data_IF_285334957222
#
_entry.id   IF_285334957222
#
_cell.length_a   1.000
_cell.length_b   1.000
_cell.length_c   1.000
_cell.angle_alpha   90.00
_cell.angle_beta   90.00
_cell.angle_gamma   90.00
#
_symmetry.space_group_name_H-M   'P 1'
#
loop_
_entity.id
_entity.type
_entity.pdbx_description
1 polymer ?
#
# COMPACT_ATOMS: atom_id res chain seq x y z
N UNK A 1 12.87 14.15 39.45
CA UNK A 1 12.54 15.02 38.41
C UNK A 1 13.35 15.18 37.36
N UNK A 2 15.01 14.93 37.62
CA UNK A 2 15.70 15.28 36.87
C UNK A 2 15.41 13.97 35.19
N UNK A 3 15.00 12.57 35.54
CA UNK A 3 15.13 11.70 34.54
C UNK A 3 14.16 11.96 33.23
N UNK A 4 12.79 13.12 33.74
CA UNK A 4 11.72 13.37 32.78
C UNK A 4 12.76 14.50 31.83
N UNK A 5 12.94 15.49 32.51
CA UNK A 5 13.68 16.68 31.91
C UNK A 5 15.07 16.20 30.28
N UNK A 6 15.35 14.92 31.12
CA UNK A 6 16.34 13.92 29.74
C UNK A 6 15.99 13.82 29.06
N UNK A 7 14.89 12.56 29.26
CA UNK A 7 14.23 11.94 28.59
C UNK A 7 13.63 13.61 27.54
N UNK A 8 13.02 14.08 27.62
CA UNK A 8 12.32 15.11 26.77
C UNK A 8 13.49 15.76 25.80
N UNK A 9 14.50 16.16 26.70
CA UNK A 9 15.90 16.86 25.68
C UNK A 9 16.27 15.88 24.45
N UNK A 10 16.34 14.66 25.19
CA UNK A 10 16.72 13.61 24.30
C UNK A 10 15.43 13.49 22.99
N UNK A 11 14.20 13.30 23.45
CA UNK A 11 13.43 13.64 22.52
C UNK A 11 13.43 14.76 21.42
N UNK A 12 13.78 16.02 22.15
CA UNK A 12 13.81 16.76 21.36
C UNK A 12 15.33 17.00 20.57
N UNK A 13 16.29 16.32 20.89
CA UNK A 13 17.32 16.63 19.98
C UNK A 13 17.22 15.14 18.85
N UNK A 14 16.40 14.55 19.08
CA UNK A 14 16.38 13.46 17.98
C UNK A 14 14.90 14.00 17.01
N UNK A 15 14.18 14.66 17.63
CA UNK A 15 13.12 15.36 16.46
C UNK A 15 14.06 16.61 16.21
N UNK A 16 14.99 17.17 16.42
CA UNK A 16 15.43 18.22 15.89
C UNK A 16 16.59 17.64 14.33
N UNK A 17 16.94 16.62 14.88
CA UNK A 17 17.18 15.62 13.43
C UNK A 17 16.73 14.97 12.62
N UNK A 18 15.30 14.97 12.62
CA UNK A 18 14.39 14.59 11.31
C UNK A 18 14.58 15.17 10.22
N UNK A 19 15.23 15.07 9.27
CA UNK A 19 14.96 15.31 8.04
C UNK A 19 14.04 15.41 7.44
N UNK A 20 12.93 16.71 6.79
CA UNK A 20 12.35 16.73 5.91
C UNK A 20 11.62 15.65 5.26
N UNK A 21 12.52 15.46 4.59
CA UNK A 21 11.97 14.26 3.13
C UNK A 21 12.30 12.91 4.02
N UNK A 22 12.39 12.31 4.59
CA UNK A 22 12.13 10.78 5.32
C UNK A 22 10.25 11.26 6.08
N UNK A 23 10.44 12.11 6.47
CA UNK A 23 9.13 12.67 7.40
C UNK A 23 7.78 12.36 5.77
N UNK A 24 8.45 13.48 5.19
CA UNK A 24 7.13 13.93 3.69
C UNK A 24 6.92 12.35 2.97
N UNK A 25 7.92 11.34 3.49
CA UNK A 25 7.89 9.67 2.24
C UNK A 25 6.52 9.23 3.48
N UNK A 26 7.04 9.10 4.66
CA UNK A 26 5.65 8.62 5.76
C UNK A 26 4.60 8.87 5.62
N UNK A 27 4.57 10.52 5.42
CA UNK A 27 3.08 11.40 5.57
C UNK A 27 2.54 10.61 4.60
N UNK A 28 3.28 10.46 3.17
CA UNK A 28 2.88 10.09 1.46
C UNK A 28 2.26 8.67 1.66
N UNK A 29 2.95 7.51 2.99
CA UNK A 29 2.36 6.31 3.11
C UNK A 29 1.13 6.39 3.71
N UNK A 30 0.81 7.06 4.83
CA UNK A 30 -0.24 7.33 5.58
C UNK A 30 -1.46 8.00 4.59
N UNK A 31 -0.92 8.95 4.01
CA UNK A 31 -2.20 9.26 2.82
C UNK A 31 -2.73 8.11 1.92
N UNK A 32 -1.17 7.86 1.26
CA UNK A 32 -2.18 6.69 0.10
C UNK A 32 -2.41 5.32 1.24
N UNK A 33 -2.05 5.22 1.86
CA UNK A 33 -2.79 3.64 2.72
C UNK A 33 -4.09 4.32 3.47
N UNK A 34 -4.31 5.51 3.59
CA UNK A 34 -5.83 5.69 3.73
C UNK A 34 -6.44 6.06 3.28
N UNK A 35 -6.03 6.80 2.13
CA UNK A 35 -7.19 7.03 0.44
C UNK A 35 -7.43 5.44 0.06
N UNK A 36 -6.14 4.09 0.45
CA UNK A 36 -6.85 2.74 -0.40
C UNK A 36 -7.76 2.29 0.60
N UNK A 37 -7.72 2.62 2.05
CA UNK A 37 -8.97 2.14 3.31
C UNK A 37 -10.47 2.84 2.54
N UNK A 38 -10.50 4.34 2.71
CA UNK A 38 -11.71 5.29 2.04
C UNK A 38 -12.36 4.76 0.39
N UNK A 39 -11.24 4.31 -0.15
CA UNK A 39 -11.80 3.97 -1.50
C UNK A 39 -11.99 2.35 -1.64
N UNK A 40 -11.79 1.39 -0.64
CA UNK A 40 -12.10 -0.17 -0.16
C UNK A 40 -13.75 -0.43 0.27
N UNK A 41 -13.23 0.46 1.43
CA UNK A 41 -14.53 0.67 2.24
C UNK A 41 -16.13 0.96 1.67
N UNK A 42 -16.94 0.64 2.10
CA UNK A 42 -18.16 1.14 1.77
C UNK A 42 -18.56 2.51 2.52
N UNK A 43 -19.54 3.44 1.96
CA UNK A 43 -19.52 4.61 2.76
C UNK A 43 -20.37 4.22 4.28
N UNK A 44 -20.99 3.50 3.74
CA UNK A 44 -21.94 2.79 5.04
C UNK A 44 -21.43 2.81 6.19
N UNK A 45 -20.18 2.00 5.97
CA UNK A 45 -19.17 1.56 7.17
C UNK A 45 -18.56 2.67 7.90
N UNK A 46 -18.19 3.84 7.43
CA UNK A 46 -17.22 5.19 7.25
C UNK A 46 -17.88 5.63 8.48
N UNK A 47 -18.36 5.03 9.77
CA UNK A 47 -19.09 5.99 10.79
C UNK A 47 -17.33 6.33 11.62
N UNK A 48 -17.47 7.76 12.39
CA UNK A 48 -16.71 8.11 13.19
C UNK A 48 -15.25 7.36 13.70
N UNK A 49 -15.97 6.37 14.42
CA UNK A 49 -15.21 5.52 15.07
C UNK A 49 -14.39 4.39 13.75
N UNK A 50 -14.70 4.33 13.34
CA UNK A 50 -14.40 3.34 11.91
C UNK A 50 -13.06 4.26 11.37
N UNK A 51 -13.62 5.46 10.76
CA UNK A 51 -12.51 6.54 10.06
C UNK A 51 -11.69 6.58 11.47
N UNK A 52 -11.92 6.80 12.63
CA UNK A 52 -10.68 6.72 13.48
C UNK A 52 -9.46 5.68 13.38
N UNK A 53 -10.07 4.60 13.25
CA UNK A 53 -9.17 3.02 13.26
C UNK A 53 -8.56 3.12 12.28
N UNK A 54 -9.46 3.13 10.90
CA UNK A 54 -8.73 2.72 9.84
C UNK A 54 -7.15 3.95 9.62
N UNK A 55 -7.54 5.09 10.39
CA UNK A 55 -6.76 6.17 10.50
C UNK A 55 -5.78 5.84 11.23
N UNK A 56 -5.78 4.95 12.66
CA UNK A 56 -5.13 4.28 13.14
C UNK A 56 -4.10 3.55 12.35
N UNK A 57 -5.16 2.28 11.82
CA UNK A 57 -4.11 1.31 10.98
C UNK A 57 -3.47 2.07 9.97
N UNK A 58 -3.53 2.70 9.15
CA UNK A 58 -3.01 3.53 7.90
C UNK A 58 -1.87 4.22 8.43
N UNK A 59 -1.62 4.49 10.51
CA UNK A 59 -0.56 5.62 10.84
C UNK A 59 0.16 3.77 11.12
N UNK A 60 0.11 2.50 10.88
CA UNK A 60 0.72 1.60 11.46
C UNK A 60 2.43 1.18 10.47
N UNK A 61 1.74 1.04 8.79
CA UNK A 61 2.96 1.11 7.67
C UNK A 61 3.84 2.67 7.89
N UNK A 62 3.29 3.44 8.57
CA UNK A 62 3.90 5.01 7.80
C UNK A 62 5.33 5.03 8.98
N UNK A 63 4.99 4.39 10.45
CA UNK A 63 5.69 4.63 11.33
C UNK A 63 6.52 3.27 11.47
N UNK A 64 6.15 2.11 10.99
CA UNK A 64 7.17 0.85 10.74
C UNK A 64 7.14 0.09 9.38
N UNK A 65 7.71 0.70 8.37
CA UNK A 65 7.72 0.56 7.02
C UNK A 65 8.59 -1.18 6.90
N UNK A 66 9.29 -1.53 7.67
CA UNK A 66 10.65 -2.90 7.67
C UNK A 66 9.39 -3.78 8.01
N UNK A 67 8.47 -3.77 8.78
CA UNK A 67 7.57 -4.68 9.77
C UNK A 67 6.44 -5.36 8.54
N UNK A 68 5.62 -6.24 9.76
CA UNK A 68 4.68 -6.94 8.97
C UNK A 68 3.55 -5.49 8.64
N UNK A 69 3.23 -4.70 8.87
CA UNK A 69 2.22 -3.33 8.71
C UNK A 69 2.20 -3.43 7.07
N UNK A 70 2.77 -3.15 6.10
CA UNK A 70 2.38 -2.95 4.76
C UNK A 70 1.51 -3.73 4.31
N UNK A 71 1.74 -5.17 4.86
CA UNK A 71 1.06 -6.45 4.43
C UNK A 71 0.07 -6.37 5.31
N UNK A 72 -0.05 -5.76 6.56
CA UNK A 72 -1.63 -6.16 7.30
C UNK A 72 -2.20 -5.21 7.01
N UNK A 73 -1.85 -3.56 6.55
CA UNK A 73 -2.29 -2.94 5.88
C UNK A 73 -3.23 -3.40 4.33
N UNK A 74 -2.48 -3.48 3.71
CA UNK A 74 -2.56 -4.73 2.55
C UNK A 74 -4.20 -5.55 2.93
N UNK A 75 -3.84 -5.81 3.68
CA UNK A 75 -5.07 -7.62 4.10
C UNK A 75 -6.48 -6.37 4.50
N UNK A 76 -6.27 -5.32 5.20
CA UNK A 76 -7.50 -4.69 5.53
C UNK A 76 -8.00 -3.39 4.40
N UNK A 77 -7.25 -3.46 3.16
CA UNK A 77 -7.72 -2.85 2.47
C UNK A 77 -8.42 -3.79 1.39
N UNK A 78 -8.04 -5.18 1.34
CA UNK A 78 -8.84 -6.46 0.58
C UNK A 78 -10.26 -6.85 1.08
N UNK A 79 -9.73 -6.84 2.67
CA UNK A 79 -11.34 -7.54 3.53
C UNK A 79 -11.85 -5.87 3.00
N UNK A 80 -11.50 -4.64 3.33
CA UNK A 80 -12.63 -3.75 2.93
C UNK A 80 -13.08 -3.73 1.77
N UNK A 81 -12.26 -3.96 0.47
CA UNK A 81 -12.70 -4.24 -0.82
C UNK A 81 -13.77 -5.22 -1.16
N UNK A 82 -13.34 -6.65 -0.31
CA UNK A 82 -14.39 -7.76 -0.46
C UNK A 82 -15.60 -7.23 0.57
N UNK A 83 -15.45 -6.75 1.51
CA UNK A 83 -16.59 -6.52 2.32
C UNK A 83 -17.62 -5.64 1.36
N UNK A 84 -17.05 -4.01 0.32
CA UNK A 84 -17.92 -3.69 -0.35
C UNK A 84 -18.60 -4.39 -1.46
N UNK A 85 -17.66 -5.55 -2.31
CA UNK A 85 -18.25 -5.88 -3.19
C UNK A 85 -19.42 -7.12 -2.53
N UNK A 86 -18.58 -8.11 -1.68
CA UNK A 86 -19.75 -9.11 -1.14
C UNK A 86 -20.92 -8.94 -0.43
N UNK A 87 -20.33 -8.39 0.62
CA UNK A 87 -21.73 -7.72 1.93
C UNK A 87 -22.47 -6.30 1.71
N UNK A 88 -22.57 -5.28 0.29
CA UNK A 88 -23.05 -4.63 0.08
C UNK A 88 -23.27 -4.31 -1.28
N UNK A 89 -23.57 -5.24 -2.38
CA UNK A 89 -23.42 -5.69 -3.84
C UNK A 89 -23.00 -4.22 -4.72
N UNK A 90 -21.98 -3.75 -3.82
CA UNK A 90 -20.95 -2.40 -4.47
C UNK A 90 -19.85 -3.19 -5.90
N UNK A 91 -20.71 -3.42 -7.38
CA UNK A 91 -20.32 -3.98 -8.25
C UNK A 91 -18.76 -3.28 -7.87
N UNK A 92 -17.58 -4.50 -8.70
CA UNK A 92 -16.41 -4.28 -8.90
C UNK A 92 -16.25 -3.17 -10.30
N UNK A 93 -15.90 -2.17 -10.35
CA UNK A 93 -15.76 -1.18 -11.39
C UNK A 93 -14.29 -1.26 -11.78
N UNK A 94 -14.02 -0.51 -13.00
CA UNK A 94 -12.70 -0.73 -13.43
C UNK A 94 -11.60 0.20 -12.88
N UNK A 95 -12.07 1.39 -13.07
CA UNK A 95 -11.96 2.31 -12.35
C UNK A 95 -11.15 2.15 -10.71
N UNK A 96 -12.37 1.72 -10.15
CA UNK A 96 -11.95 1.69 -8.32
C UNK A 96 -10.78 0.60 -8.35
N UNK A 97 -11.10 -0.77 -9.08
CA UNK A 97 -10.39 -1.63 -9.13
C UNK A 97 -9.10 -0.86 -9.71
N UNK A 98 -8.67 -0.09 -10.60
CA UNK A 98 -7.19 0.44 -11.08
C UNK A 98 -6.96 1.17 -9.93
N UNK A 99 -7.64 2.11 -8.85
CA UNK A 99 -7.25 3.13 -7.88
C UNK A 99 -6.66 2.23 -6.80
N UNK A 100 -7.45 0.88 -6.79
CA UNK A 100 -7.15 0.31 -4.99
C UNK A 100 -5.93 -0.05 -5.24
N UNK A 101 -5.97 -0.97 -6.67
CA UNK A 101 -4.27 -1.41 -7.22
C UNK A 101 -3.31 -0.68 -6.97
N UNK A 102 -2.97 0.40 -7.92
CA UNK A 102 -2.47 1.60 -7.55
C UNK A 102 -2.13 1.84 -5.94
N UNK A 103 -3.13 2.59 -5.46
CA UNK A 103 -2.98 2.74 -3.88
C UNK A 103 -2.10 1.48 -3.13
N UNK A 104 -2.44 0.52 -3.38
CA UNK A 104 -1.54 -0.83 -2.76
C UNK A 104 -0.08 -0.95 -3.51
N UNK A 105 -0.06 -0.95 -4.63
CA UNK A 105 1.41 -0.80 -5.07
C UNK A 105 2.15 0.82 -4.72
N UNK A 106 1.77 1.72 -4.59
CA UNK A 106 2.20 2.97 -4.43
C UNK A 106 2.57 2.44 -2.56
N UNK A 107 1.62 2.31 -1.92
CA UNK A 107 2.00 1.88 -0.39
C UNK A 107 2.52 1.44 -0.39
N UNK A 108 3.41 0.17 -0.90
CA UNK A 108 3.74 -0.91 -0.71
C UNK A 108 5.15 -0.15 -1.45
N UNK A 109 5.56 -0.17 -2.53
CA UNK A 109 6.64 0.43 -2.56
C UNK A 109 7.42 2.35 -1.92
N UNK A 110 6.25 2.59 -1.12
CA UNK A 110 6.59 4.03 -0.45
C UNK A 110 7.55 3.39 0.91
N UNK A 111 6.66 1.89 1.52
CA UNK A 111 7.20 1.52 2.46
C UNK A 111 8.36 0.98 2.68
N UNK A 112 8.88 0.09 1.10
CA UNK A 112 10.24 -0.10 1.03
C UNK A 112 11.32 1.32 0.78
N UNK A 113 10.71 1.89 0.25
CA UNK A 113 11.62 3.13 0.08
C UNK A 113 11.78 3.62 1.56
N UNK A 114 10.66 3.59 2.27
CA UNK A 114 11.28 4.41 3.83
C UNK A 114 11.58 3.10 4.58
N UNK A 115 12.10 2.06 4.41
CA UNK A 115 12.52 1.17 4.83
C UNK A 115 14.08 1.70 4.62
N UNK A 116 14.44 2.16 3.54
CA UNK A 116 15.69 1.81 3.35
C UNK A 116 16.39 3.50 3.48
N UNK A 117 15.39 4.20 3.79
CA UNK A 117 15.74 5.75 4.41
C UNK A 117 15.74 6.02 5.73
N UNK A 118 17.53 6.60 6.54
CA UNK A 118 17.43 6.70 7.39
C UNK A 118 16.69 8.11 8.04
N UNK A 119 16.25 8.43 9.07
CA UNK A 119 15.69 9.69 9.40
C UNK A 119 16.42 10.56 9.58
N UNK A 120 17.59 10.99 10.10
CA UNK A 120 18.68 12.13 10.00
C UNK A 120 19.58 12.09 8.47
N UNK A 121 18.80 11.14 7.74
CA UNK A 121 19.98 11.54 6.58
C UNK A 121 19.11 12.77 5.64
N UNK A 122 20.04 13.77 4.87
CA UNK A 122 20.06 14.49 3.80
C UNK A 122 19.98 13.25 3.00
N UNK A 123 18.88 13.26 2.33
CA UNK A 123 18.69 12.27 1.12
C UNK A 123 18.01 13.49 -0.18
N UNK A 124 18.74 12.87 -1.84
CA UNK A 124 18.53 13.77 -2.41
C UNK A 124 16.73 13.80 -3.27
N UNK A 125 15.97 14.84 -3.11
CA UNK A 125 15.12 14.83 -3.81
C UNK A 125 14.98 14.19 -5.06
N UNK A 126 15.87 14.05 -6.02
CA UNK A 126 15.52 13.62 -7.21
C UNK A 126 15.42 12.13 -7.19
N UNK A 127 15.94 11.71 -6.23
CA UNK A 127 15.77 10.23 -5.57
C UNK A 127 14.78 9.58 -5.44
N UNK A 128 14.01 10.36 -4.64
CA UNK A 128 12.17 10.54 -4.82
C UNK A 128 11.83 10.18 -5.97
N UNK A 129 11.71 11.48 -6.44
CA UNK A 129 11.45 11.81 -8.36
C UNK A 129 10.99 10.50 -9.02
N UNK A 130 12.47 10.00 -9.23
CA UNK A 130 12.89 8.93 -9.92
C UNK A 130 12.56 7.85 -9.44
N UNK A 131 12.57 7.60 -8.30
CA UNK A 131 11.59 6.16 -7.70
C UNK A 131 9.88 6.46 -8.13
N UNK A 132 9.37 7.47 -7.50
CA UNK A 132 7.99 7.95 -8.28
C UNK A 132 7.58 7.71 -9.28
N UNK A 133 8.91 7.87 -10.41
CA UNK A 133 8.20 7.79 -11.87
C UNK A 133 8.54 6.45 -12.44
N UNK A 134 10.08 5.80 -11.77
CA UNK A 134 9.71 4.24 -11.91
C UNK A 134 8.05 3.90 -11.24
N UNK A 135 7.71 3.86 -10.23
CA UNK A 135 6.50 3.07 -9.62
C UNK A 135 5.46 3.29 -10.62
N UNK A 136 5.25 5.19 -11.40
CA UNK A 136 4.29 5.46 -12.14
C UNK A 136 4.84 4.34 -13.68
N UNK A 137 5.95 4.04 -14.04
CA UNK A 137 5.57 3.54 -15.31
C UNK A 137 5.32 1.97 -14.91
N UNK A 138 5.59 0.99 -13.56
CA UNK A 138 5.24 -0.07 -13.24
C UNK A 138 3.59 0.30 -13.30
N UNK A 139 2.83 1.09 -12.57
CA UNK A 139 1.43 1.29 -12.47
C UNK A 139 1.32 1.31 -13.94
N UNK A 140 1.34 2.47 -15.08
CA UNK A 140 0.92 2.56 -16.26
C UNK A 140 0.76 1.32 -17.05
N UNK A 141 1.80 0.62 -16.80
CA UNK A 141 1.88 -0.38 -17.27
C UNK A 141 1.40 -2.16 -17.30
N UNK A 142 0.72 -2.11 -15.85
CA UNK A 142 0.35 -3.01 -15.39
C UNK A 142 -1.28 -2.38 -15.68
N UNK A 143 -1.32 -1.48 -15.61
CA UNK A 143 -2.88 -0.88 -15.69
C UNK A 143 -3.05 -1.15 -17.48
N UNK A 144 -2.52 -0.60 -18.02
CA UNK A 144 -2.76 -0.98 -19.94
C UNK A 144 -2.79 -2.72 -19.89
N UNK A 145 -1.73 -3.43 -19.52
CA UNK A 145 -1.79 -4.70 -19.56
C UNK A 145 -3.32 -5.80 -19.20
N UNK A 146 -3.62 -5.07 -17.74
CA UNK A 146 -4.94 -5.12 -17.14
C UNK A 146 -5.95 -4.77 -18.00
N UNK A 147 -6.11 -3.74 -18.55
CA UNK A 147 -7.03 -3.20 -19.27
C UNK A 147 -7.51 -4.21 -20.42
N UNK A 148 -6.30 -4.48 -21.63
CA UNK A 148 -6.07 -5.32 -22.38
C UNK A 148 -6.41 -6.60 -22.15
N UNK A 149 -5.97 -7.10 -21.55
CA UNK A 149 -6.44 -8.62 -20.53
C UNK A 149 -8.05 -8.87 -20.16
N UNK A 150 -8.23 -7.11 -19.28
CA UNK A 150 -9.93 -7.71 -19.86
C UNK A 150 -11.23 -7.19 -20.29
N UNK A 151 -10.33 -6.62 -21.49
CA UNK A 151 -10.59 -6.56 -22.68
C UNK A 151 -11.06 -7.71 -23.65
N UNK A 152 -9.93 -8.33 -23.50
CA UNK A 152 -9.86 -9.70 -24.64
C UNK A 152 -10.60 -10.69 -23.72
N UNK A 153 -10.46 -10.78 -22.27
CA UNK A 153 -11.58 -11.95 -21.72
C UNK A 153 -12.74 -11.64 -21.64
N UNK A 154 -13.70 -10.72 -22.36
CA UNK A 154 -14.91 -9.93 -22.50
C UNK A 154 -15.27 -9.84 -20.94
N UNK A 155 -14.57 -9.16 -20.08
CA UNK A 155 -15.69 -8.69 -19.39
C UNK A 155 -16.69 -7.91 -19.16
N UNK A 156 -18.00 -8.64 -18.93
CA UNK A 156 -19.36 -8.15 -18.63
C UNK A 156 -19.99 -9.29 -19.22
N UNK A 157 -19.76 -10.33 -20.23
CA UNK A 157 -19.82 -11.77 -20.47
C UNK A 157 -20.19 -12.68 -19.35
N UNK A 158 -21.18 -13.56 -19.02
CA UNK A 158 -21.89 -14.77 -18.05
C UNK A 158 -20.41 -15.85 -18.29
N UNK A 159 -18.98 -15.57 -19.12
CA UNK A 159 -18.61 -16.41 -19.18
C UNK A 159 -16.88 -16.15 -18.78
N UNK A 160 -17.29 -15.92 -17.26
CA UNK A 160 -15.92 -16.36 -16.50
C UNK A 160 -15.46 -17.22 -15.84
N UNK A 161 -14.74 -18.23 -16.28
CA UNK A 161 -13.74 -18.88 -15.87
C UNK A 161 -13.27 -19.16 -14.44
N UNK A 162 -13.82 -19.93 -13.26
CA UNK A 162 -13.19 -19.67 -11.98
C UNK A 162 -11.65 -21.00 -12.31
N UNK A 163 -11.81 -21.59 -12.75
CA UNK A 163 -10.65 -22.77 -13.18
C UNK A 163 -9.30 -21.83 -13.77
N UNK A 164 -9.70 -20.88 -14.34
CA UNK A 164 -8.68 -19.69 -15.31
C UNK A 164 -8.42 -19.01 -13.79
N UNK A 165 -9.11 -18.52 -13.02
CA UNK A 165 -8.69 -17.25 -11.84
C UNK A 165 -7.59 -18.06 -11.12
N UNK A 166 -8.49 -19.47 -10.38
CA UNK A 166 -7.51 -20.18 -9.73
C UNK A 166 -5.85 -20.58 -10.11
N UNK A 167 -5.99 -21.03 -11.54
CA UNK A 167 -4.87 -21.59 -11.96
C UNK A 167 -3.80 -20.13 -12.48
N UNK A 168 -4.47 -19.24 -12.65
CA UNK A 168 -3.61 -17.76 -12.57
C UNK A 168 -2.89 -17.36 -11.08
N UNK A 169 -4.03 -17.21 -10.11
CA UNK A 169 -3.30 -17.53 -8.50
C UNK A 169 -2.54 -18.33 -8.10
N UNK A 170 -2.57 -19.63 -8.44
CA UNK A 170 -1.68 -20.70 -8.30
C UNK A 170 -0.22 -20.25 -9.16
N UNK A 171 -0.17 -19.47 -10.20
CA UNK A 171 0.75 -19.47 -10.76
C UNK A 171 1.73 -18.04 -10.29
N UNK A 172 0.64 -17.29 -9.48
CA UNK A 172 1.22 -15.76 -9.20
C UNK A 172 1.69 -16.22 -7.53
N UNK A 173 1.91 -17.32 -6.82
CA UNK A 173 2.08 -17.67 -5.62
C UNK A 173 3.35 -18.69 -5.70
N UNK A 174 3.36 -19.13 -7.00
CA UNK A 174 4.30 -20.36 -7.27
C UNK A 174 5.66 -19.09 -7.82
N UNK A 175 5.06 -18.22 -8.32
CA UNK A 175 6.04 -17.13 -9.00
C UNK A 175 6.62 -16.96 -7.60
N UNK A 176 5.69 -16.21 -7.07
CA UNK A 176 6.76 -15.44 -5.56
C UNK A 176 7.27 -16.09 -4.43
N UNK A 177 6.93 -17.92 -4.38
CA UNK A 177 7.70 -18.24 -3.60
C UNK A 177 9.16 -18.78 -4.37
N UNK A 178 8.68 -19.04 -5.67
CA UNK A 178 10.13 -18.84 -6.22
C UNK A 178 11.51 -18.06 -6.22
N UNK A 179 10.71 -16.95 -6.39
CA UNK A 179 11.54 -15.50 -5.96
C UNK A 179 11.52 -15.39 -4.28
N UNK A 180 11.38 -16.04 -3.50
CA UNK A 180 11.60 -16.10 -2.16
C UNK A 180 12.45 -16.76 -1.73
N UNK A 181 12.53 -17.91 -2.38
CA UNK A 181 13.96 -18.90 -2.31
C UNK A 181 14.96 -18.39 -2.99
N UNK A 182 14.59 -18.02 -4.14
CA UNK A 182 15.90 -17.77 -5.13
C UNK A 182 16.93 -16.65 -4.19
N UNK A 183 16.15 -15.61 -3.66
CA UNK A 183 16.33 -14.86 -2.57
C UNK A 183 17.03 -15.36 -0.93
N UNK A 184 16.42 -16.31 -0.99
CA UNK A 184 17.48 -16.67 0.35
C UNK A 184 18.12 -17.62 0.31
N UNK A 185 18.87 -18.28 -0.90
CA UNK A 185 19.77 -18.80 -1.40
C UNK A 185 21.01 -17.83 -1.84
N UNK A 186 20.92 -16.52 -1.50
CA UNK A 186 22.36 -16.11 -1.54
C UNK A 186 22.74 -15.17 -0.51
#
# INVERSE_FOLDING_TARGET
MNSVLERVRGLRYRAARVSALPLLVRGGIFLVVLAGFLLAYPVQFLAPRALLALAVAAVLPAVGPRRIWPTFAALVTIAGWLLATLGYDRPPVLWRLLAVATLLYLAHTLCALAALLPYDGLIDPDLVLRWLARAGGVVLASAVLGVVLAWLGGVGGTGGSQAATVAGLLVAVGLSALLGWLLRRR
#
